data_IF_388321079133
#
_entry.id   IF_388321079133
#
_cell.length_a   1.000
_cell.length_b   1.000
_cell.length_c   1.000
_cell.angle_alpha   90.00
_cell.angle_beta   90.00
_cell.angle_gamma   90.00
#
_symmetry.space_group_name_H-M   'P 1'
#
loop_
_entity.id
_entity.type
_entity.pdbx_description
1 polymer ?
#
# COMPACT_ATOMS: atom_id res chain seq x y z
N UNK A 1 -24.84 -0.52 -5.93
CA UNK A 1 -24.64 -0.47 -7.15
C UNK A 1 -23.03 0.30 -7.19
N UNK A 2 -21.76 -0.19 -7.89
CA UNK A 2 -21.14 0.62 -7.89
C UNK A 2 -20.63 1.57 -9.10
N UNK A 3 -20.53 2.78 -8.76
CA UNK A 3 -19.83 3.86 -9.88
C UNK A 3 -18.62 4.33 -10.03
N UNK A 4 -18.04 4.30 -11.55
CA UNK A 4 -16.47 4.13 -11.00
C UNK A 4 -16.16 5.19 -12.39
N UNK A 5 -15.92 6.51 -12.49
CA UNK A 5 -15.50 7.03 -13.30
C UNK A 5 -14.44 6.31 -14.03
N UNK A 6 -14.34 6.78 -15.03
CA UNK A 6 -13.40 6.25 -16.38
C UNK A 6 -13.67 6.87 -17.45
N UNK A 7 -12.47 6.97 -17.88
CA UNK A 7 -12.03 7.34 -19.58
C UNK A 7 -12.80 7.04 -20.70
N UNK A 8 -13.69 7.65 -21.37
CA UNK A 8 -14.21 6.68 -22.28
C UNK A 8 -13.31 6.04 -23.28
N UNK A 9 -12.31 6.47 -23.47
CA UNK A 9 -11.15 5.53 -24.58
C UNK A 9 -10.58 4.72 -23.87
N UNK A 10 -10.56 4.39 -22.61
CA UNK A 10 -9.66 3.16 -21.97
C UNK A 10 -11.20 2.10 -21.75
N UNK A 11 -12.38 2.75 -21.49
CA UNK A 11 -13.26 2.21 -21.65
C UNK A 11 -13.75 0.96 -22.87
N UNK A 12 -13.84 1.68 -23.78
CA UNK A 12 -13.97 1.14 -25.28
C UNK A 12 -13.50 0.32 -25.44
N UNK A 13 -11.88 0.17 -25.03
CA UNK A 13 -10.88 -0.57 -25.14
C UNK A 13 -11.11 -1.59 -24.57
N UNK A 14 -11.19 -1.53 -23.29
CA UNK A 14 -11.38 -2.68 -22.24
C UNK A 14 -12.39 -3.53 -22.61
N UNK A 15 -13.64 -3.13 -22.84
CA UNK A 15 -14.76 -3.52 -23.09
C UNK A 15 -14.63 -4.28 -24.20
N UNK A 16 -14.20 -3.94 -25.51
CA UNK A 16 -13.92 -4.65 -26.88
C UNK A 16 -12.71 -5.53 -26.34
N UNK A 17 -11.77 -5.52 -24.95
CA UNK A 17 -11.01 -6.49 -25.25
C UNK A 17 -11.41 -8.09 -24.06
N UNK A 18 -12.31 -7.49 -23.13
CA UNK A 18 -13.09 -8.12 -22.56
C UNK A 18 -14.33 -9.03 -23.38
N UNK A 19 -15.35 -8.18 -24.41
CA UNK A 19 -15.58 -9.20 -25.21
C UNK A 19 -15.17 -9.84 -26.30
N UNK A 20 -13.79 -9.65 -26.65
CA UNK A 20 -13.24 -11.22 -27.00
C UNK A 20 -12.86 -12.27 -26.50
N UNK A 21 -12.35 -12.06 -25.09
CA UNK A 21 -12.26 -12.80 -23.77
C UNK A 21 -13.79 -13.66 -23.85
N UNK A 22 -14.78 -13.18 -24.12
CA UNK A 22 -16.09 -13.52 -23.69
C UNK A 22 -16.57 -13.21 -21.95
N UNK A 23 -16.10 -12.49 -21.91
CA UNK A 23 -16.35 -11.84 -20.31
C UNK A 23 -17.39 -10.17 -20.27
N UNK A 24 -18.11 -9.89 -20.36
CA UNK A 24 -19.03 -8.51 -19.34
C UNK A 24 -17.84 -7.81 -18.90
N UNK A 25 -18.00 -6.78 -18.72
CA UNK A 25 -17.49 -5.43 -17.79
C UNK A 25 -18.15 -6.10 -16.49
N UNK A 26 -19.46 -6.50 -16.13
CA UNK A 26 -19.87 -6.86 -15.16
C UNK A 26 -19.34 -7.79 -14.08
N UNK A 27 -18.94 -9.31 -15.11
CA UNK A 27 -17.87 -10.25 -14.52
C UNK A 27 -16.49 -9.97 -14.13
N UNK A 28 -16.04 -9.11 -15.38
CA UNK A 28 -14.52 -8.86 -14.76
C UNK A 28 -14.56 -8.00 -13.30
N UNK A 29 -15.35 -7.47 -13.06
CA UNK A 29 -15.15 -6.39 -11.97
C UNK A 29 -15.65 -7.34 -10.62
N UNK A 30 -16.79 -8.30 -10.74
CA UNK A 30 -16.95 -9.53 -9.63
C UNK A 30 -15.79 -10.03 -9.28
N UNK A 31 -15.07 -10.77 -10.92
CA UNK A 31 -13.71 -11.02 -10.55
C UNK A 31 -12.57 -10.74 -9.47
N UNK A 32 -12.28 -9.43 -9.91
CA UNK A 32 -11.76 -8.60 -9.43
C UNK A 32 -11.82 -8.85 -7.81
N UNK A 33 -13.20 -8.27 -7.92
CA UNK A 33 -14.02 -8.18 -6.14
C UNK A 33 -13.46 -9.48 -5.14
N UNK A 34 -13.46 -10.54 -5.70
CA UNK A 34 -13.54 -11.67 -5.56
C UNK A 34 -11.82 -12.18 -5.13
N UNK A 35 -11.44 -11.97 -5.79
CA UNK A 35 -9.86 -12.09 -5.91
C UNK A 35 -9.21 -11.34 -4.37
N UNK A 36 -9.66 -10.11 -4.45
CA UNK A 36 -9.01 -9.17 -3.51
C UNK A 36 -9.99 -9.68 -1.90
N UNK A 37 -11.02 -10.20 -2.05
CA UNK A 37 -11.43 -10.87 -0.86
C UNK A 37 -10.93 -11.92 -0.42
N UNK A 38 -11.02 -12.91 -1.76
CA UNK A 38 -9.74 -14.44 -1.25
C UNK A 38 -8.46 -14.33 -0.71
N UNK A 39 -7.78 -13.02 -1.55
CA UNK A 39 -6.46 -13.30 -1.18
C UNK A 39 -5.79 -12.15 -0.04
N UNK A 40 -6.86 -11.54 0.11
CA UNK A 40 -6.80 -9.81 1.19
C UNK A 40 -5.22 -9.24 0.17
N UNK A 41 -5.08 -9.14 -0.72
CA UNK A 41 -4.28 -9.37 -1.90
C UNK A 41 -4.87 -8.26 -3.20
N UNK A 42 -4.31 -7.05 -3.66
CA UNK A 42 -4.64 -6.58 -4.91
C UNK A 42 -3.97 -8.10 -5.55
N UNK A 43 -4.43 -7.89 -7.12
CA UNK A 43 -4.55 -9.12 -7.69
C UNK A 43 -3.65 -9.14 -8.47
N UNK A 44 -3.02 -7.49 -9.10
CA UNK A 44 -2.04 -6.70 -9.72
C UNK A 44 -0.75 -6.55 -9.28
N UNK A 45 0.78 -6.82 -9.64
CA UNK A 45 1.29 -6.59 -8.08
C UNK A 45 1.96 -4.98 -8.49
N UNK A 46 1.67 -4.26 -7.49
CA UNK A 46 1.70 -3.01 -7.19
C UNK A 46 3.17 -2.69 -7.15
N UNK A 47 4.45 -2.18 -7.94
CA UNK A 47 5.36 -2.22 -7.83
C UNK A 47 5.83 -1.03 -7.59
N UNK A 48 5.26 -0.07 -7.21
CA UNK A 48 5.79 1.43 -7.01
C UNK A 48 4.99 1.59 -5.34
N UNK A 49 5.93 1.45 -4.43
CA UNK A 49 5.58 1.91 -2.80
C UNK A 49 4.53 3.02 -2.74
N UNK A 50 3.69 3.33 -2.01
CA UNK A 50 2.92 4.58 -1.76
C UNK A 50 3.80 6.21 -1.57
N UNK A 51 2.99 7.16 -1.35
CA UNK A 51 4.37 8.28 -1.10
C UNK A 51 4.44 8.12 0.51
N UNK A 52 4.01 7.98 1.18
CA UNK A 52 4.33 7.24 2.67
C UNK A 52 5.08 6.25 3.33
N UNK A 53 5.07 5.02 2.25
CA UNK A 53 6.23 4.80 1.88
C UNK A 53 7.48 4.64 1.67
N UNK A 54 7.48 5.65 0.55
CA UNK A 54 8.61 6.10 -0.37
C UNK A 54 9.23 6.68 1.07
N UNK A 55 8.77 7.99 1.85
CA UNK A 55 8.70 8.97 2.47
C UNK A 55 9.96 8.27 3.48
N UNK A 56 9.48 7.47 4.11
CA UNK A 56 9.72 6.49 5.38
C UNK A 56 10.82 5.61 5.03
N UNK A 57 10.86 5.24 3.62
CA UNK A 57 12.57 4.38 3.04
C UNK A 57 13.53 5.67 2.96
N UNK A 58 13.10 6.79 2.58
CA UNK A 58 14.06 7.57 2.33
C UNK A 58 14.94 8.20 4.17
N UNK A 59 13.76 8.47 4.95
CA UNK A 59 14.34 8.78 6.41
C UNK A 59 15.12 7.60 6.62
N UNK A 60 14.93 6.85 6.33
CA UNK A 60 15.33 5.07 6.72
C UNK A 60 17.16 5.15 6.28
N UNK A 61 16.94 5.12 5.07
CA UNK A 61 18.28 5.70 4.01
C UNK A 61 19.11 6.66 5.18
N UNK A 62 18.59 7.77 5.11
CA UNK A 62 19.18 9.66 5.87
C UNK A 62 19.49 8.94 7.15
N UNK A 63 18.98 8.10 7.93
CA UNK A 63 19.27 7.23 9.50
C UNK A 63 20.59 6.16 8.64
N UNK A 64 20.39 5.52 8.02
CA UNK A 64 21.84 4.97 7.96
C UNK A 64 23.19 5.31 7.59
N UNK A 65 22.86 6.55 6.58
CA UNK A 65 23.80 7.35 6.10
C UNK A 65 24.77 7.73 6.88
N UNK A 66 23.99 8.60 8.10
CA UNK A 66 24.41 9.14 9.28
C UNK A 66 24.78 8.34 10.06
N UNK A 67 25.12 7.28 10.33
CA UNK A 67 25.52 6.40 10.96
C UNK A 67 24.80 5.64 12.18
N UNK A 68 23.87 6.34 11.64
CA UNK A 68 22.57 5.81 12.60
C UNK A 68 22.06 4.05 13.04
N UNK A 69 23.09 3.41 14.18
CA UNK A 69 22.76 2.04 14.32
C UNK A 69 22.21 2.14 15.18
N UNK A 70 21.02 1.52 15.34
CA UNK A 70 19.96 1.13 16.35
C UNK A 70 19.95 -0.64 16.50
N UNK A 71 21.55 -0.83 16.86
CA UNK A 71 21.78 -2.20 17.02
C UNK A 71 21.26 -2.13 18.25
N UNK A 72 20.37 -3.49 18.49
CA UNK A 72 20.17 -4.07 20.29
C UNK A 72 20.73 -4.99 20.25
N UNK A 73 21.68 -5.43 21.74
CA UNK A 73 21.94 -6.41 21.73
C UNK A 73 21.18 -7.69 22.19
N UNK A 74 19.52 -7.79 22.60
CA UNK A 74 18.28 -8.45 22.05
C UNK A 74 16.96 -7.89 21.78
N UNK A 75 15.91 -8.30 21.50
CA UNK A 75 14.89 -8.22 20.94
C UNK A 75 14.34 -7.54 22.34
N UNK A 76 13.92 -7.51 23.26
CA UNK A 76 13.49 -6.76 24.61
C UNK A 76 14.38 -5.36 25.01
N UNK A 77 15.52 -5.09 24.66
CA UNK A 77 15.88 -3.86 24.67
C UNK A 77 15.72 -3.16 23.11
N UNK A 78 15.19 -3.76 21.83
CA UNK A 78 14.68 -3.09 20.91
C UNK A 78 13.20 -2.70 21.10
N UNK A 79 12.54 -3.37 22.08
CA UNK A 79 10.99 -3.16 22.10
C UNK A 79 10.65 -2.06 22.97
N UNK A 80 11.59 -2.29 24.36
CA UNK A 80 11.39 -1.29 25.19
C UNK A 80 12.06 0.24 24.34
N UNK A 81 12.88 0.03 23.36
CA UNK A 81 12.46 1.66 22.39
C UNK A 81 11.45 2.04 22.21
N UNK A 82 11.35 0.86 20.97
CA UNK A 82 10.04 1.33 19.89
C UNK A 82 8.85 1.64 20.89
N UNK A 83 8.69 1.01 22.46
CA UNK A 83 7.68 1.65 23.15
C UNK A 83 7.95 2.87 23.76
N UNK A 84 8.70 3.21 24.30
CA UNK A 84 9.24 4.99 24.66
C UNK A 84 9.09 5.56 23.21
N UNK A 85 9.46 5.35 21.87
CA UNK A 85 9.52 6.13 21.14
C UNK A 85 8.06 6.41 20.22
N UNK A 86 7.14 5.42 20.62
CA UNK A 86 5.93 5.42 20.55
C UNK A 86 5.15 6.07 20.95
N UNK A 87 5.61 6.23 22.45
CA UNK A 87 4.69 7.21 23.71
C UNK A 87 4.67 8.85 23.28
N UNK A 88 6.49 9.07 22.98
CA UNK A 88 7.20 9.99 22.52
C UNK A 88 6.05 10.68 21.74
N UNK A 89 6.05 9.65 20.37
CA UNK A 89 5.08 10.30 19.39
C UNK A 89 3.51 10.15 19.61
N UNK A 90 2.70 9.90 20.29
CA UNK A 90 1.74 9.84 20.80
C UNK A 90 1.33 11.35 21.39
N UNK A 91 2.10 11.53 22.23
CA UNK A 91 2.40 12.45 23.28
C UNK A 91 2.94 13.55 22.63
N UNK A 92 3.42 13.82 21.21
CA UNK A 92 3.52 14.75 20.74
C UNK A 92 2.48 15.15 19.65
N UNK A 93 1.53 14.83 19.87
CA UNK A 93 0.19 14.71 18.78
C UNK A 93 0.25 14.64 17.18
N UNK A 94 -0.37 13.56 16.30
CA UNK A 94 -0.12 13.53 14.82
C UNK A 94 -0.33 14.83 14.41
N UNK A 95 0.53 14.69 13.55
CA UNK A 95 -0.07 16.06 11.87
C UNK A 95 -1.00 14.73 11.54
N UNK A 96 -2.02 15.74 11.02
CA UNK A 96 -3.36 15.14 10.34
C UNK A 96 -3.00 14.40 9.24
N UNK A 97 -3.65 13.66 8.72
CA UNK A 97 -3.36 12.65 7.58
C UNK A 97 -3.96 14.21 5.93
#
# INVERSE_FOLDING_TARGET
>A
MIHVRMDNDLKDRATEALAAMGLSTADAVRLLFHRIATDQAFPLELKVPNAETRAAMVEADEFFKKGGTSHFDNADDMFAELENESKALREAGKPKS
#
